data_IF_068870323084
#
_entry.id   IF_068870323084
#
_cell.length_a   1.000
_cell.length_b   1.000
_cell.length_c   1.000
_cell.angle_alpha   90.00
_cell.angle_beta   90.00
_cell.angle_gamma   90.00
#
_symmetry.space_group_name_H-M   'P 1'
#
loop_
_entity.id
_entity.type
_entity.pdbx_description
1 polymer ?
#
# COMPACT_ATOMS: atom_id res chain seq x y z
N UNK A 1 14.89 9.85 -14.30
CA UNK A 1 14.18 10.30 -13.61
C UNK A 1 12.95 11.11 -13.83
N UNK A 2 13.89 12.05 -14.21
CA UNK A 2 12.85 13.51 -14.32
C UNK A 2 12.41 13.20 -15.64
N UNK A 3 12.71 12.67 -16.68
CA UNK A 3 12.12 12.54 -17.83
C UNK A 3 11.15 11.28 -18.03
N UNK A 4 10.96 10.51 -16.87
CA UNK A 4 10.24 8.97 -16.83
C UNK A 4 9.30 9.48 -15.48
N UNK A 5 9.11 10.54 -15.11
CA UNK A 5 8.25 11.02 -13.75
C UNK A 5 6.82 11.03 -14.53
N UNK A 6 5.80 11.02 -13.87
CA UNK A 6 4.59 10.83 -14.69
C UNK A 6 4.05 12.21 -14.62
N UNK A 7 3.29 12.53 -15.34
CA UNK A 7 2.56 13.85 -15.10
C UNK A 7 1.34 14.08 -14.36
N UNK A 8 1.50 15.60 -13.68
CA UNK A 8 0.99 15.95 -12.73
C UNK A 8 -0.62 15.47 -13.14
N UNK A 9 -1.07 15.31 -11.68
CA UNK A 9 -2.93 15.20 -11.90
C UNK A 9 -3.36 16.90 -12.38
N UNK A 10 -4.51 16.53 -13.40
CA UNK A 10 -5.10 17.40 -13.52
C UNK A 10 -6.57 18.00 -12.89
N UNK A 11 -6.58 18.47 -11.74
CA UNK A 11 -7.76 18.70 -11.00
C UNK A 11 -9.15 18.62 -11.36
N UNK A 12 -9.82 19.19 -12.57
CA UNK A 12 -10.72 19.41 -12.98
C UNK A 12 -10.80 17.90 -13.94
N UNK A 13 -9.85 17.78 -14.09
CA UNK A 13 -10.06 15.76 -15.22
C UNK A 13 -10.79 14.93 -14.02
N UNK A 14 -9.97 15.07 -12.62
CA UNK A 14 -10.37 14.17 -12.03
C UNK A 14 -11.34 14.33 -11.04
N UNK A 15 -11.52 15.52 -10.31
CA UNK A 15 -13.13 15.85 -10.13
C UNK A 15 -14.41 15.45 -11.12
N UNK A 16 -14.12 15.67 -12.75
CA UNK A 16 -14.95 15.20 -13.28
C UNK A 16 -14.83 13.68 -13.22
N UNK A 17 -14.52 13.19 -13.14
CA UNK A 17 -14.16 11.64 -13.03
C UNK A 17 -15.02 11.08 -11.88
N UNK A 18 -14.60 11.53 -10.91
CA UNK A 18 -15.35 11.24 -9.44
C UNK A 18 -16.66 11.32 -9.64
N UNK A 19 -16.90 12.89 -9.97
CA UNK A 19 -17.85 13.18 -10.08
C UNK A 19 -19.17 12.05 -11.18
N UNK A 20 -19.20 11.28 -11.85
CA UNK A 20 -19.04 10.55 -13.33
C UNK A 20 -19.05 9.05 -12.25
N UNK A 21 -18.49 8.61 -10.99
CA UNK A 21 -18.05 7.84 -10.08
C UNK A 21 -19.13 7.99 -9.33
N UNK A 22 -19.81 8.75 -9.11
CA UNK A 22 -20.76 8.90 -7.79
C UNK A 22 -19.73 9.45 -6.90
N UNK A 23 -19.18 11.31 -6.63
CA UNK A 23 -18.31 11.59 -6.08
C UNK A 23 -18.74 11.29 -4.28
N UNK A 24 -19.75 11.05 -4.16
CA UNK A 24 -20.00 11.42 -2.56
C UNK A 24 -20.10 9.06 -2.02
N UNK A 25 -19.76 8.31 -2.94
CA UNK A 25 -19.37 6.91 -2.45
C UNK A 25 -17.96 6.89 -1.52
N UNK A 26 -18.01 6.23 -0.66
CA UNK A 26 -16.92 6.64 0.29
C UNK A 26 -15.55 6.10 -0.52
N UNK A 27 -15.44 5.00 -1.08
CA UNK A 27 -14.49 4.55 -2.14
C UNK A 27 -13.67 5.84 -3.50
N UNK A 28 -14.59 6.47 -3.18
CA UNK A 28 -13.91 7.53 -4.29
C UNK A 28 -13.89 8.71 -3.71
N UNK A 29 -14.02 9.24 -2.43
CA UNK A 29 -13.95 10.09 -0.91
C UNK A 29 -12.32 9.72 -1.68
N UNK A 30 -12.23 8.64 -0.72
CA UNK A 30 -10.96 7.78 -0.48
C UNK A 30 -9.76 8.02 -1.54
N UNK A 31 -10.25 7.55 -3.12
CA UNK A 31 -9.29 7.92 -3.78
C UNK A 31 -8.50 9.35 -3.83
N UNK A 32 -9.94 10.47 -4.26
CA UNK A 32 -9.74 11.65 -3.92
C UNK A 32 -8.54 12.16 -2.67
N UNK A 33 -8.42 11.60 -2.06
CA UNK A 33 -7.61 11.90 -0.81
C UNK A 33 -6.14 10.96 -1.05
N UNK A 34 -6.43 10.07 -1.73
CA UNK A 34 -4.59 9.48 -2.37
C UNK A 34 -4.20 10.05 -3.19
N UNK A 35 -5.18 10.37 -4.27
CA UNK A 35 -4.76 11.09 -5.12
C UNK A 35 -3.89 12.71 -5.28
N UNK A 36 -4.73 13.26 -4.25
CA UNK A 36 -4.41 14.79 -4.06
C UNK A 36 -2.72 14.27 -3.10
N UNK A 37 -2.77 13.39 -2.50
CA UNK A 37 -1.92 12.85 -1.67
C UNK A 37 -0.21 12.93 -2.91
N UNK A 38 -0.50 11.79 -3.46
CA UNK A 38 0.73 11.38 -4.35
C UNK A 38 1.21 12.43 -5.41
N UNK A 39 -0.05 13.06 -5.56
CA UNK A 39 0.29 14.50 -6.82
C UNK A 39 1.32 15.68 -5.63
N UNK A 40 0.89 15.87 -4.52
CA UNK A 40 1.88 16.73 -3.95
C UNK A 40 3.64 15.97 -3.79
N UNK A 41 3.26 14.61 -3.64
CA UNK A 41 4.77 14.14 -4.04
C UNK A 41 5.39 14.19 -4.93
N UNK A 42 4.29 14.60 -7.05
CA UNK A 42 4.47 14.38 -8.09
C UNK A 42 5.07 15.89 -8.20
N UNK A 43 4.81 16.48 -7.24
CA UNK A 43 5.13 18.06 -7.28
C UNK A 43 6.23 18.73 -6.91
N UNK A 44 6.61 18.27 -5.41
CA UNK A 44 8.02 18.48 -5.06
C UNK A 44 9.25 17.62 -5.86
N UNK A 45 8.95 16.15 -6.11
CA UNK A 45 10.18 15.52 -7.12
C UNK A 45 10.45 16.16 -8.09
N UNK A 46 9.17 17.23 -8.80
CA UNK A 46 9.16 17.49 -10.34
C UNK A 46 10.17 18.94 -10.06
N UNK A 47 9.85 19.62 -9.07
CA UNK A 47 10.28 21.10 -8.63
C UNK A 47 11.91 20.47 -8.05
N UNK A 48 12.04 19.68 -7.12
CA UNK A 48 13.66 19.26 -6.68
C UNK A 48 14.46 19.14 -8.08
N UNK A 49 13.88 18.21 -8.94
CA UNK A 49 14.81 17.53 -10.00
C UNK A 49 14.87 18.37 -11.09
N UNK A 50 13.94 19.78 -11.15
CA UNK A 50 13.99 20.79 -12.70
C UNK A 50 14.87 21.69 -11.66
N UNK A 51 14.63 21.90 -10.77
CA UNK A 51 15.61 23.41 -9.71
C UNK A 51 16.97 22.59 -9.85
N UNK A 52 17.17 21.44 -9.59
CA UNK A 52 18.91 20.90 -9.38
C UNK A 52 19.35 20.78 -10.86
N UNK A 53 18.55 20.58 -12.16
CA UNK A 53 18.92 20.92 -13.18
C UNK A 53 19.70 22.17 -13.74
N UNK A 54 18.49 22.84 -12.87
CA UNK A 54 18.78 24.52 -13.57
C UNK A 54 19.86 24.71 -12.53
N UNK A 55 20.20 24.33 -11.76
CA UNK A 55 21.33 24.49 -10.56
C UNK A 55 22.82 24.13 -11.68
N UNK A 56 22.34 22.90 -11.92
CA UNK A 56 23.69 22.23 -12.45
C UNK A 56 24.26 23.27 -13.42
N UNK A 57 23.19 23.35 -14.38
CA UNK A 57 23.14 24.61 -15.87
C UNK A 57 23.66 25.51 -15.60
N UNK A 58 23.84 26.35 -13.84
CA UNK A 58 24.13 27.57 -13.72
C UNK A 58 23.18 28.77 -13.77
N UNK A 59 22.14 28.05 -14.15
CA UNK A 59 20.85 29.37 -14.16
C UNK A 59 19.71 29.29 -13.21
N UNK A 60 20.12 29.00 -12.17
CA UNK A 60 19.89 29.09 -10.65
C UNK A 60 20.84 28.93 -9.31
N UNK A 61 21.20 29.53 -8.36
CA UNK A 61 22.21 29.48 -7.74
C UNK A 61 21.84 27.78 -6.93
N UNK A 62 22.62 27.24 -6.57
CA UNK A 62 22.88 26.09 -6.03
C UNK A 62 22.83 26.10 -4.60
N UNK A 63 21.57 26.23 -3.93
CA UNK A 63 21.03 26.41 -2.12
C UNK A 63 21.40 25.22 -1.89
N UNK A 64 21.61 25.47 -0.53
CA UNK A 64 21.60 24.22 0.38
C UNK A 64 20.68 22.73 0.85
N UNK A 65 19.75 23.54 0.77
CA UNK A 65 18.70 22.59 -0.01
C UNK A 65 18.86 21.39 -0.97
N UNK A 66 18.78 22.27 -2.17
CA UNK A 66 19.27 21.71 -3.60
C UNK A 66 20.32 21.08 -3.24
N UNK A 67 21.50 21.21 -2.56
CA UNK A 67 23.04 20.61 -2.80
C UNK A 67 22.55 19.02 -1.23
N UNK A 68 22.27 19.37 -0.53
CA UNK A 68 21.95 18.12 0.32
C UNK A 68 20.66 17.27 -0.41
N UNK A 69 19.88 17.71 -1.61
CA UNK A 69 18.95 16.95 -2.26
C UNK A 69 19.85 16.15 -3.52
N UNK A 70 20.93 16.94 -3.70
CA UNK A 70 22.05 16.20 -5.02
C UNK A 70 22.29 15.17 -4.10
N UNK A 71 23.53 15.47 -3.03
CA UNK A 71 24.21 14.62 -2.03
C UNK A 71 22.88 13.19 -1.43
N UNK A 72 22.49 13.60 -1.49
CA UNK A 72 21.62 12.17 -1.27
C UNK A 72 20.93 11.25 -1.90
N UNK A 73 21.00 11.63 -3.39
CA UNK A 73 20.76 11.11 -4.61
C UNK A 73 21.38 10.64 -5.05
N UNK A 74 23.09 11.18 -5.00
CA UNK A 74 24.21 10.38 -4.99
C UNK A 74 24.58 9.41 -4.63
N UNK A 75 24.28 9.31 -3.21
CA UNK A 75 24.44 8.21 -2.50
C UNK A 75 23.28 7.36 -2.66
N UNK A 76 22.62 7.32 -3.55
CA UNK A 76 21.31 6.56 -3.41
C UNK A 76 20.05 6.58 -2.36
N UNK A 77 20.26 7.55 -1.36
CA UNK A 77 19.38 7.87 -0.58
C UNK A 77 18.02 9.17 -1.04
N UNK A 78 17.22 8.45 -0.21
CA UNK A 78 15.78 9.71 -0.96
C UNK A 78 16.29 10.65 0.05
N UNK A 79 16.10 12.05 -1.03
CA UNK A 79 15.87 13.48 -0.16
C UNK A 79 14.83 13.36 0.85
N UNK A 80 15.38 13.96 2.13
CA UNK A 80 14.47 14.23 2.71
C UNK A 80 13.07 14.86 2.81
N UNK A 81 13.12 15.65 1.98
CA UNK A 81 11.69 16.49 1.72
C UNK A 81 10.95 15.39 0.97
N UNK A 82 10.77 14.76 0.43
CA UNK A 82 10.40 13.78 -0.23
C UNK A 82 9.78 12.42 0.53
N UNK A 83 10.76 12.42 1.26
CA UNK A 83 10.50 11.04 2.67
C UNK A 83 9.36 11.73 3.28
N UNK A 84 9.68 13.13 4.11
CA UNK A 84 8.92 13.72 4.74
C UNK A 84 6.98 13.84 4.65
N UNK A 85 6.93 13.15 3.37
CA UNK A 85 5.60 13.29 2.30
C UNK A 85 5.47 11.95 2.07
N UNK A 86 5.95 11.32 2.03
CA UNK A 86 5.72 9.75 1.14
C UNK A 86 5.81 8.75 1.85
N UNK A 87 6.93 7.58 1.52
CA UNK A 87 7.12 6.57 2.30
C UNK A 87 8.25 6.43 2.36
N UNK A 88 8.59 5.48 3.57
CA UNK A 88 9.89 4.75 3.55
C UNK A 88 10.48 3.85 3.18
N UNK A 89 11.41 3.43 2.21
CA UNK A 89 11.79 2.96 1.11
C UNK A 89 12.97 2.74 1.75
N UNK A 90 13.97 1.62 1.33
CA UNK A 90 15.44 1.02 1.47
C UNK A 90 16.33 2.12 0.51
N UNK A 91 15.66 2.16 -0.43
CA UNK A 91 16.76 3.03 -1.77
C UNK A 91 16.16 3.80 -3.12
N UNK A 92 16.68 4.95 -2.99
CA UNK A 92 16.07 6.16 -3.98
C UNK A 92 15.70 5.40 -5.23
N UNK A 93 16.69 3.94 -5.57
CA UNK A 93 15.84 3.04 -6.90
C UNK A 93 14.57 2.19 -6.24
N UNK A 94 14.33 2.24 -5.03
CA UNK A 94 13.07 1.29 -5.10
C UNK A 94 11.85 2.17 -4.41
N UNK A 95 12.42 3.41 -4.06
CA UNK A 95 11.45 4.29 -3.96
C UNK A 95 10.48 4.87 -5.03
N UNK A 96 11.33 5.34 -6.04
CA UNK A 96 11.17 5.71 -7.19
C UNK A 96 10.03 4.35 -8.33
N UNK A 97 10.63 3.32 -8.20
CA UNK A 97 9.91 2.44 -8.38
C UNK A 97 8.13 1.94 -7.82
N UNK A 98 8.56 2.37 -6.68
CA UNK A 98 7.00 2.33 -5.79
C UNK A 98 6.37 3.21 -6.16
N UNK A 99 6.88 4.38 -6.31
CA UNK A 99 6.20 5.55 -6.87
C UNK A 99 5.76 5.61 -8.35
N UNK A 100 5.90 5.17 -9.02
CA UNK A 100 5.92 4.89 -10.55
C UNK A 100 4.35 3.97 -10.29
N UNK A 101 4.67 2.99 -9.39
CA UNK A 101 3.64 1.69 -9.17
C UNK A 101 2.00 2.15 -8.73
N UNK A 102 2.43 3.37 -7.35
CA UNK A 102 1.16 4.05 -6.57
C UNK A 102 0.66 4.78 -7.79
N UNK A 103 1.53 5.35 -8.65
CA UNK A 103 1.15 6.28 -9.49
C UNK A 103 0.26 5.49 -10.62
N UNK A 104 0.96 4.61 -10.59
CA UNK A 104 -0.44 3.49 -11.99
C UNK A 104 -1.00 3.11 -11.35
N UNK A 105 -1.38 2.77 -10.05
CA UNK A 105 -2.43 2.30 -9.55
C UNK A 105 -3.86 3.19 -9.62
N UNK A 106 -3.53 4.61 -9.43
CA UNK A 106 -4.24 5.67 -9.09
C UNK A 106 -5.02 6.13 -10.49
N UNK A 107 -3.72 6.61 -11.72
CA UNK A 107 -4.25 6.38 -12.58
C UNK A 107 -4.94 5.68 -13.38
N UNK A 108 -4.63 4.65 -13.28
CA UNK A 108 -5.77 3.31 -14.11
C UNK A 108 -7.14 3.44 -13.25
N UNK A 109 -6.92 3.37 -11.90
CA UNK A 109 -8.29 3.87 -11.63
C UNK A 109 -9.24 4.89 -12.10
N UNK A 110 -8.83 5.57 -12.04
CA UNK A 110 -9.48 7.08 -12.59
C UNK A 110 -9.64 7.10 -13.82
N UNK A 111 -8.62 6.18 -14.85
CA UNK A 111 -9.08 6.32 -16.56
C UNK A 111 -9.97 4.80 -16.46
N UNK A 112 -10.37 3.78 -16.08
CA UNK A 112 -10.56 2.45 -16.20
C UNK A 112 -11.70 2.03 -15.24
N UNK A 113 -11.91 3.24 -13.78
CA UNK A 113 -13.11 2.69 -12.65
C UNK A 113 -12.17 2.05 -12.11
N UNK A 114 -13.11 1.19 -10.81
CA UNK A 114 -13.01 0.91 -10.05
C UNK A 114 -12.02 -0.78 -10.37
N UNK A 115 -10.57 -0.34 -9.45
CA UNK A 115 -9.48 -2.36 -9.86
C UNK A 115 -10.06 -3.29 -9.46
N UNK A 116 -10.39 -4.16 -10.05
CA UNK A 116 -10.80 -6.14 -9.52
C UNK A 116 -10.10 -5.91 -8.29
N UNK A 117 -8.91 -6.35 -7.98
CA UNK A 117 -8.13 -6.39 -7.12
C UNK A 117 -7.13 -5.07 -6.32
N UNK A 118 -7.22 -4.72 -5.63
CA UNK A 118 -6.57 -3.74 -5.21
C UNK A 118 -5.61 -4.07 -4.26
N UNK A 119 -4.08 -3.68 -4.86
CA UNK A 119 -2.93 -3.43 -4.46
C UNK A 119 -2.94 -2.22 -3.02
N UNK A 120 -3.03 -3.18 -1.95
CA UNK A 120 -3.47 -2.10 -0.54
C UNK A 120 -2.70 -1.47 -0.05
N UNK A 121 -0.98 -2.34 -0.64
CA UNK A 121 0.16 -1.78 0.13
C UNK A 121 0.70 -0.75 -0.62
N UNK A 122 0.34 -0.25 -1.76
CA UNK A 122 0.38 0.90 -2.79
C UNK A 122 -0.29 2.20 -2.26
N UNK A 123 -0.93 2.35 -1.20
CA UNK A 123 -2.33 3.47 -0.58
C UNK A 123 -1.56 3.66 0.47
N UNK A 124 -1.48 5.05 0.79
CA UNK A 124 -0.66 6.15 1.53
C UNK A 124 -1.79 6.00 2.80
N UNK A 125 -3.12 5.79 3.07
CA UNK A 125 -3.87 5.34 4.15
C UNK A 125 -4.44 3.67 4.04
N UNK A 126 -3.36 2.52 3.97
CA UNK A 126 -4.48 1.22 4.17
C UNK A 126 -5.12 1.31 5.42
N UNK A 127 -5.21 1.43 6.62
CA UNK A 127 -6.62 2.04 7.38
C UNK A 127 -7.49 2.06 7.39
N UNK A 128 -7.49 3.46 6.53
CA UNK A 128 -8.78 4.29 5.86
C UNK A 128 -9.27 3.15 4.99
N UNK A 129 -8.63 2.33 4.38
CA UNK A 129 -9.62 1.86 3.31
C UNK A 129 -9.99 0.32 4.28
N UNK A 130 -9.56 -0.10 4.81
CA UNK A 130 -9.90 -1.58 5.97
C UNK A 130 -11.09 -0.75 6.60
N UNK A 131 -11.41 0.52 6.91
CA UNK A 131 -11.99 0.58 8.30
C UNK A 131 -13.30 0.41 8.07
N UNK A 132 -13.82 0.41 6.85
CA UNK A 132 -15.18 0.05 6.11
C UNK A 132 -15.30 -1.77 6.29
N UNK A 133 -14.75 -2.19 6.68
CA UNK A 133 -14.80 -3.71 6.52
C UNK A 133 -14.46 -4.44 7.43
N UNK A 134 -15.16 -5.35 7.91
CA UNK A 134 -15.10 -6.65 9.15
C UNK A 134 -14.94 -7.65 8.99
N UNK A 135 -15.06 -8.15 7.95
CA UNK A 135 -14.96 -9.84 7.40
C UNK A 135 -13.66 -9.78 6.28
N UNK A 136 -13.13 -11.15 6.54
CA UNK A 136 -12.12 -11.22 5.16
C UNK A 136 -12.20 -12.85 4.87
N UNK A 137 -11.90 -13.34 4.09
CA UNK A 137 -11.66 -15.03 3.67
C UNK A 137 -10.65 -14.54 3.05
N UNK A 138 -9.60 -15.47 3.15
CA UNK A 138 -8.39 -16.03 2.52
C UNK A 138 -8.46 -16.44 1.64
N UNK A 139 -8.06 -16.38 -0.07
CA UNK A 139 -8.45 -17.18 -1.20
C UNK A 139 -7.28 -17.57 -1.30
N UNK A 140 -7.30 -18.58 -2.39
CA UNK A 140 -5.90 -19.26 -3.02
C UNK A 140 -5.46 -18.74 -4.58
N UNK A 141 -6.04 -17.68 -4.90
CA UNK A 141 -5.91 -17.03 -6.10
C UNK A 141 -4.86 -16.15 -5.98
N UNK A 142 -3.96 -15.94 -7.16
CA UNK A 142 -2.95 -14.66 -7.35
C UNK A 142 -3.71 -13.83 -7.78
N UNK A 143 -3.55 -12.84 -8.12
CA UNK A 143 -4.15 -11.09 -8.47
C UNK A 143 -4.67 -11.76 -10.13
N UNK A 144 -3.96 -12.54 -10.87
CA UNK A 144 -4.17 -12.79 -12.17
C UNK A 144 -4.97 -13.36 -12.41
N UNK A 145 -5.41 -14.08 -11.60
CA UNK A 145 -6.47 -15.56 -11.67
C UNK A 145 -7.56 -14.77 -11.70
N UNK A 146 -7.77 -13.32 -11.03
CA UNK A 146 -9.26 -12.38 -10.66
C UNK A 146 -9.62 -11.34 -11.58
N UNK A 147 -10.32 -12.33 -12.97
CA UNK A 147 -10.70 -11.38 -14.10
C UNK A 147 -12.30 -10.70 -13.51
N UNK A 148 -12.83 -10.51 -12.61
CA UNK A 148 -13.65 -9.67 -12.04
C UNK A 148 -13.57 -9.33 -10.58
N UNK A 149 -14.20 -8.29 -9.91
CA UNK A 149 -14.35 -7.70 -9.15
C UNK A 149 -15.76 -8.37 -8.08
N UNK A 150 -15.36 -8.84 -6.70
CA UNK A 150 -16.37 -9.26 -5.74
C UNK A 150 -17.71 -8.72 -6.06
N UNK A 151 -19.14 -9.59 -6.01
CA UNK A 151 -20.19 -8.84 -5.83
C UNK A 151 -20.64 -7.80 -4.98
N UNK A 152 -19.49 -8.33 -3.68
CA UNK A 152 -19.24 -7.00 -2.54
C UNK A 152 -18.05 -6.96 -2.12
N UNK A 153 -17.81 -5.75 -1.56
CA UNK A 153 -16.60 -6.52 -0.66
C UNK A 153 -15.17 -5.56 -2.06
N UNK A 154 -14.44 -5.81 -1.88
CA UNK A 154 -13.38 -5.63 -2.38
C UNK A 154 -11.86 -7.36 -1.91
N UNK A 155 -11.65 -7.48 -2.45
CA UNK A 155 -10.51 -7.73 -3.14
C UNK A 155 -9.10 -7.21 -3.04
N UNK A 156 -7.88 -7.40 -2.21
CA UNK A 156 -6.84 -7.01 -1.79
C UNK A 156 -5.58 -7.85 -2.03
N UNK A 157 -4.21 -7.24 -2.75
CA UNK A 157 -3.36 -8.41 -2.13
C UNK A 157 -2.17 -7.23 -2.01
N UNK A 158 -1.12 -7.77 -2.18
CA UNK A 158 0.33 -7.15 -1.31
C UNK A 158 0.80 -7.15 -0.36
N UNK A 159 -0.06 -8.02 0.70
CA UNK A 159 0.51 -8.27 1.82
C UNK A 159 1.63 -9.42 2.70
N UNK A 160 2.27 -9.27 3.09
CA UNK A 160 3.54 -10.26 3.73
C UNK A 160 3.46 -10.97 4.95
N UNK A 161 3.50 -12.56 4.82
CA UNK A 161 3.07 -12.86 6.19
C UNK A 161 4.30 -13.49 6.79
N UNK A 162 4.88 -12.78 7.92
CA UNK A 162 5.86 -12.52 8.91
C UNK A 162 5.28 -13.91 10.07
N UNK A 163 6.53 -14.66 10.37
CA UNK A 163 6.49 -15.80 11.53
C UNK A 163 5.87 -17.25 11.38
N UNK A 164 4.73 -17.10 10.03
CA UNK A 164 4.31 -18.44 9.88
C UNK A 164 4.06 -18.23 7.97
N UNK A 165 4.04 -19.65 7.67
CA UNK A 165 3.19 -20.08 6.43
C UNK A 165 1.53 -20.09 6.12
N UNK A 166 1.40 -19.89 4.90
CA UNK A 166 0.22 -20.13 4.84
C UNK A 166 -0.21 -21.40 4.18
N UNK A 167 -0.85 -22.46 4.59
CA UNK A 167 -1.35 -23.75 3.42
C UNK A 167 -2.25 -23.16 2.86
N UNK A 168 -2.08 -22.85 1.28
CA UNK A 168 -3.34 -22.03 0.24
C UNK A 168 -4.43 -23.73 0.10
N UNK A 169 -4.11 -24.40 0.40
CA UNK A 169 -5.59 -25.49 0.17
C UNK A 169 -6.17 -25.24 1.04
N UNK A 170 -5.48 -25.55 2.29
CA UNK A 170 -7.28 -25.05 3.42
C UNK A 170 -7.42 -23.95 4.05
N UNK A 171 -6.52 -23.10 3.31
CA UNK A 171 -6.83 -21.56 3.93
C UNK A 171 -6.14 -21.49 5.56
N UNK A 172 -5.30 -22.22 5.86
CA UNK A 172 -4.87 -22.34 7.32
C UNK A 172 -3.49 -21.82 7.87
N UNK A 173 -3.24 -21.38 8.93
CA UNK A 173 -2.18 -21.23 9.07
C UNK A 173 -1.31 -21.97 9.53
N UNK A 174 0.27 -22.28 9.10
CA UNK A 174 1.22 -23.82 9.47
C UNK A 174 2.57 -22.84 9.67
N UNK A 175 3.23 -23.81 10.09
CA UNK A 175 4.73 -23.42 10.74
C UNK A 175 5.69 -22.60 9.65
N UNK A 176 6.50 -21.99 9.84
CA UNK A 176 6.80 -21.38 8.96
C UNK A 176 7.69 -22.12 8.04
N UNK A 177 7.93 -22.25 6.76
CA UNK A 177 9.49 -22.72 5.93
C UNK A 177 10.64 -22.37 6.51
N UNK A 178 11.53 -23.40 6.81
CA UNK A 178 12.77 -23.05 7.51
C UNK A 178 13.67 -21.85 6.36
N UNK A 179 13.98 -20.98 7.01
CA UNK A 179 14.88 -20.07 6.13
C UNK A 179 13.65 -19.32 4.97
N UNK A 180 12.91 -19.25 5.24
CA UNK A 180 11.43 -18.02 4.80
C UNK A 180 11.34 -17.09 6.04
N UNK A 181 11.36 -16.52 5.50
CA UNK A 181 11.24 -14.76 7.07
C UNK A 181 9.91 -14.45 6.57
N UNK A 182 9.49 -14.27 4.75
CA UNK A 182 8.39 -13.55 4.68
C UNK A 182 7.61 -14.44 3.37
N UNK A 183 6.43 -14.67 3.74
CA UNK A 183 5.59 -15.06 2.64
C UNK A 183 4.25 -14.03 2.24
N UNK A 184 4.48 -14.00 1.04
CA UNK A 184 3.38 -13.40 -0.06
C UNK A 184 2.34 -14.40 0.24
N UNK A 185 1.54 -13.47 0.65
CA UNK A 185 0.41 -13.52 0.58
C UNK A 185 -0.71 -14.09 -0.48
N UNK A 186 -1.60 -14.89 -0.78
CA UNK A 186 -2.60 -15.05 -1.74
C UNK A 186 -3.56 -13.46 -1.58
N UNK A 187 -4.22 -13.50 -2.66
CA UNK A 187 -5.99 -12.53 -2.85
C UNK A 187 -6.10 -12.61 -1.61
N UNK A 188 -6.27 -11.63 -0.81
CA UNK A 188 -7.60 -11.99 0.34
C UNK A 188 -9.02 -11.19 -0.07
N UNK A 189 -9.99 -11.95 0.18
CA UNK A 189 -11.54 -11.11 -0.41
C UNK A 189 -11.54 -10.81 1.28
N UNK A 190 -12.02 -9.49 0.82
CA UNK A 190 -12.38 -8.36 2.06
C UNK A 190 -13.91 -7.78 2.17
N UNK A 191 -14.39 -8.41 3.08
CA UNK A 191 -16.39 -7.76 2.92
C UNK A 191 -16.93 -7.10 4.17
N UNK A 192 -18.12 -6.39 4.27
CA UNK A 192 -18.78 -6.03 5.25
C UNK A 192 -19.79 -6.99 5.70
N UNK A 193 -20.05 -7.40 7.14
CA UNK A 193 -20.97 -7.94 7.20
C UNK A 193 -22.02 -7.43 8.30
N UNK A 194 -23.17 -7.51 8.51
CA UNK A 194 -23.92 -6.87 9.58
C UNK A 194 -24.27 -7.92 10.83
N UNK A 195 -23.22 -8.56 10.81
CA UNK A 195 -23.60 -9.68 12.22
C UNK A 195 -23.61 -9.16 13.68
N UNK A 196 -24.28 -9.61 14.30
CA UNK A 196 -23.72 -8.86 15.85
C UNK A 196 -23.51 -9.71 16.66
N UNK A 197 -22.82 -11.26 16.09
CA UNK A 197 -21.91 -12.34 16.79
C UNK A 197 -21.07 -11.69 17.05
N UNK A 198 -20.39 -12.29 17.92
CA UNK A 198 -18.73 -11.99 18.14
C UNK A 198 -18.16 -12.74 17.31
N UNK A 199 -16.98 -12.58 17.34
CA UNK A 199 -15.69 -13.58 16.74
C UNK A 199 -15.40 -14.80 17.29
N UNK A 200 -15.19 -15.42 16.28
CA UNK A 200 -14.81 -16.93 16.96
C UNK A 200 -13.61 -16.98 17.58
N UNK A 201 -13.89 -17.26 18.68
CA UNK A 201 -12.52 -17.42 19.50
C UNK A 201 -11.50 -18.52 18.86
N UNK A 202 -11.61 -19.61 18.28
CA UNK A 202 -11.07 -20.38 17.15
C UNK A 202 -9.74 -19.56 16.14
N UNK A 203 -10.31 -18.34 15.58
CA UNK A 203 -9.94 -17.73 14.67
C UNK A 203 -8.52 -16.76 15.56
N UNK A 204 -7.29 -16.73 14.78
CA UNK A 204 -6.08 -16.24 14.70
C UNK A 204 -6.44 -14.68 14.42
N UNK A 205 -6.98 -13.84 15.34
CA UNK A 205 -6.56 -12.29 14.60
C UNK A 205 -5.08 -12.11 14.44
N UNK A 206 -5.05 -11.96 13.27
CA UNK A 206 -3.69 -11.51 13.30
C UNK A 206 -3.18 -9.98 12.57
N UNK A 207 -2.26 -9.15 13.33
CA UNK A 207 -2.14 -7.36 13.21
C UNK A 207 -1.32 -7.62 11.80
N UNK A 208 -2.10 -6.63 11.25
CA UNK A 208 -1.36 -5.93 10.04
C UNK A 208 -0.51 -4.29 10.27
N UNK A 209 0.96 -4.49 9.94
CA UNK A 209 1.36 -3.21 9.96
C UNK A 209 2.29 -2.80 9.13
N UNK A 210 2.67 -1.70 8.72
CA UNK A 210 2.90 -0.92 7.40
C UNK A 210 4.11 -1.27 7.34
N UNK A 211 5.21 -1.71 7.97
CA UNK A 211 6.64 -2.46 8.55
C UNK A 211 7.25 -3.20 9.21
N UNK A 212 8.03 -4.23 9.19
CA UNK A 212 8.60 -4.94 10.49
C UNK A 212 8.75 -4.55 11.90
N UNK A 213 8.98 -2.86 12.22
CA UNK A 213 9.40 -2.48 12.93
C UNK A 213 7.31 -2.02 13.81
N UNK A 214 6.99 -3.24 14.51
CA UNK A 214 5.81 -3.30 14.97
C UNK A 214 5.65 -2.51 16.24
N UNK A 215 4.89 -1.02 16.04
CA UNK A 215 4.42 -0.19 16.32
C UNK A 215 3.36 0.51 16.47
N UNK A 216 2.16 1.02 17.46
CA UNK A 216 0.89 2.06 16.83
C UNK A 216 0.80 2.24 16.08
N UNK A 217 1.88 3.14 15.77
CA UNK A 217 1.90 3.85 14.36
C UNK A 217 1.68 3.28 13.42
N UNK A 218 2.45 2.16 13.28
CA UNK A 218 2.47 1.55 12.24
C UNK A 218 0.95 0.35 11.89
N UNK A 219 0.41 0.52 12.90
CA UNK A 219 -0.49 -0.35 13.10
C UNK A 219 -1.79 -0.41 11.72
N UNK A 220 -2.03 -1.04 11.31
CA UNK A 220 -3.12 -0.96 10.06
C UNK A 220 -4.62 -1.14 10.16
N UNK A 221 -4.98 -2.69 11.02
CA UNK A 221 -5.87 -3.34 11.17
C UNK A 221 -5.32 -4.79 11.95
N UNK A 222 -6.61 -5.93 11.54
CA UNK A 222 -5.99 -7.36 11.58
C UNK A 222 -7.24 -8.09 10.71
N UNK A 223 -6.72 -8.72 10.54
CA UNK A 223 -7.56 -9.88 9.40
C UNK A 223 -7.57 -11.96 10.76
N UNK A 224 -8.13 -11.81 10.22
CA UNK A 224 -8.82 -13.71 11.64
C UNK A 224 -8.40 -14.59 10.30
N UNK A 225 -7.51 -15.34 10.05
CA UNK A 225 -6.79 -16.67 9.84
C UNK A 225 -7.42 -18.07 10.67
N UNK A 226 -7.92 -19.04 10.12
CA UNK A 226 -7.97 -20.18 10.04
C UNK A 226 -7.20 -20.94 10.47
N UNK A 227 -6.90 -21.83 11.75
CA UNK A 227 -5.73 -22.68 12.65
C UNK A 227 -6.24 -23.53 13.32
N UNK A 228 -5.54 -25.02 12.73
CA UNK A 228 -5.86 -25.97 14.01
C UNK A 228 -4.81 -25.96 15.11
N UNK A 229 -4.18 -24.60 15.39
CA UNK A 229 -3.49 -24.44 17.01
C UNK A 229 -4.30 -23.27 17.64
N UNK A 230 -4.24 -23.35 19.21
CA UNK A 230 -4.50 -22.61 19.51
C UNK A 230 -4.07 -21.16 19.19
N UNK A 231 -5.19 -19.75 19.08
CA UNK A 231 -4.52 -18.57 18.48
C UNK A 231 -3.51 -18.03 19.16
N UNK A 232 -3.54 -18.53 20.73
CA UNK A 232 -2.20 -17.91 21.61
C UNK A 232 -0.74 -18.55 20.90
N UNK A 233 -0.86 -19.53 20.39
CA UNK A 233 0.18 -20.19 19.69
C UNK A 233 0.98 -19.55 18.14
N UNK A 234 0.02 -18.40 17.56
CA UNK A 234 0.52 -17.52 16.78
C UNK A 234 0.68 -16.48 17.68
N UNK A 235 0.38 -15.59 18.58
CA UNK A 235 0.34 -14.55 19.30
C UNK A 235 1.87 -14.67 19.86
N UNK A 236 2.40 -15.98 20.25
CA UNK A 236 3.46 -16.45 20.71
C UNK A 236 4.85 -16.46 19.97
N UNK A 237 4.32 -16.15 18.76
CA UNK A 237 5.35 -16.86 17.85
C UNK A 237 5.24 -15.05 16.99
N UNK A 238 4.80 -14.21 17.50
CA UNK A 238 4.57 -13.10 17.08
C UNK A 238 4.06 -12.91 15.03
N UNK A 239 3.34 -13.88 14.93
CA UNK A 239 2.41 -13.57 13.24
C UNK A 239 2.51 -12.44 13.12
N UNK A 240 2.61 -11.95 11.97
CA UNK A 240 1.92 -10.75 11.35
C UNK A 240 1.66 -10.67 10.03
N UNK A 241 0.76 -10.00 9.73
CA UNK A 241 1.16 -9.37 7.90
C UNK A 241 1.96 -7.75 8.02
N UNK A 242 2.79 -7.78 6.99
CA UNK A 242 3.24 -6.90 6.62
C UNK A 242 2.86 -5.93 5.16
N UNK A 243 3.17 -4.55 5.07
CA UNK A 243 2.56 -3.88 3.83
C UNK A 243 4.05 -3.99 2.94
N UNK A 244 4.57 -3.87 4.16
CA UNK A 244 6.10 -3.99 3.40
C UNK A 244 7.43 -4.37 4.15
N UNK A 245 8.24 -5.43 3.41
CA UNK A 245 9.35 -6.26 4.18
C UNK A 245 10.55 -5.51 3.83
N UNK A 246 10.55 -3.86 3.34
CA UNK A 246 11.78 -3.91 3.23
C UNK A 246 11.47 -1.98 4.41
#
# INVERSE_FOLDING_TARGET
MLNELPEQYSSSKVEKVLQRMGALLPMNIFLRHEVDRIQNVLQEVKSTLTDLKLAIDGTIVMSQGLRTSLDAMYDARIPDKWQKISWESATLGFWYTELLERDAQFRTWIQSGKPNVYWMTGFFNPQGFLTAMRQNLITRYSKEDLKEGPPEGVYVHGLFLEGASLDRRSAKLVESKPKVLYEQMPVIYIYAINSTAGKDPKLYECPIYRKPQRTDQKYVGSIDFETDHNPRHWTLRGVALLCDIK
#
